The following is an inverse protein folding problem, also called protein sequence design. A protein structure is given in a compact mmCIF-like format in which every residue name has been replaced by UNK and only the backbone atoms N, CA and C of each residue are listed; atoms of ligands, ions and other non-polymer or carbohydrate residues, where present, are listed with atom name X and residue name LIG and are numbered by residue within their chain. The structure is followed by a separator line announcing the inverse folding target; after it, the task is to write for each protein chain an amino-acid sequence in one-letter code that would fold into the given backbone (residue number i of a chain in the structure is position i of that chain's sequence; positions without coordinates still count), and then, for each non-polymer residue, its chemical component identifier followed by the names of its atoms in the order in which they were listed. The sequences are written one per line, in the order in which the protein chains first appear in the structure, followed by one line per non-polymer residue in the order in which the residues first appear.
data_IF_138800535109
#
_entry.id   IF_138800535109
#
_cell.length_a   1.000
_cell.length_b   1.000
_cell.length_c   1.000
_cell.angle_alpha   90.00
_cell.angle_beta   90.00
_cell.angle_gamma   90.00
#
_symmetry.space_group_name_H-M   'P 1'
#
loop_
_entity.id
_entity.type
_entity.pdbx_description
1 polymer ?
#
# COMPACT_ATOMS: atom_id res chain seq x y z
N UNK A 1 -18.67 -40.29 4.58
CA UNK A 1 -18.39 -38.52 5.03
C UNK A 1 -17.28 -38.37 5.28
N UNK A 2 -15.96 -38.06 4.65
CA UNK A 2 -14.70 -37.34 4.71
C UNK A 2 -15.06 -36.08 5.26
N UNK A 3 -14.86 -35.32 6.65
CA UNK A 3 -14.98 -34.31 6.64
C UNK A 3 -13.61 -33.66 5.82
N UNK A 4 -14.16 -32.97 5.72
CA UNK A 4 -12.54 -31.43 5.13
C UNK A 4 -12.42 -31.27 6.37
N UNK A 5 -11.13 -30.79 6.42
CA UNK A 5 -10.94 -30.30 7.77
C UNK A 5 -10.77 -28.33 7.24
N UNK A 6 -11.58 -27.79 7.49
CA UNK A 6 -11.46 -26.12 7.68
C UNK A 6 -9.72 -25.73 8.57
N UNK A 7 -9.08 -25.93 7.67
CA UNK A 7 -8.11 -24.94 8.36
C UNK A 7 -7.71 -23.98 9.28
N UNK A 8 -8.10 -24.22 10.26
CA UNK A 8 -7.98 -22.70 10.97
C UNK A 8 -7.09 -21.92 10.46
N UNK A 9 -7.06 -21.35 9.78
CA UNK A 9 -6.23 -19.94 8.91
C UNK A 9 -5.72 -19.36 10.35
N UNK A 10 -4.82 -19.11 10.67
CA UNK A 10 -4.33 -18.00 12.03
C UNK A 10 -4.68 -16.82 11.92
N UNK A 11 -5.52 -15.78 12.68
CA UNK A 11 -6.53 -14.88 12.48
C UNK A 11 -5.46 -13.57 12.31
N UNK A 12 -4.22 -13.75 12.54
CA UNK A 12 -3.09 -12.72 12.45
C UNK A 12 -2.74 -12.90 11.22
N UNK A 13 -2.44 -13.89 10.59
CA UNK A 13 -2.19 -14.27 8.90
C UNK A 13 -3.24 -13.23 8.02
N UNK A 14 -4.61 -13.43 8.11
CA UNK A 14 -5.28 -12.65 7.52
C UNK A 14 -5.18 -11.02 7.76
N UNK A 15 -5.50 -11.09 9.40
CA UNK A 15 -4.71 -9.19 9.40
C UNK A 15 -3.61 -8.71 8.94
N UNK A 16 -2.48 -9.46 8.38
CA UNK A 16 -1.36 -9.18 8.15
C UNK A 16 -1.98 -8.98 6.13
N UNK A 17 -2.06 -9.97 5.95
CA UNK A 17 -2.82 -10.12 4.50
C UNK A 17 -3.40 -8.89 3.89
N UNK A 18 -4.86 -8.86 4.96
CA UNK A 18 -5.39 -7.43 4.82
C UNK A 18 -5.24 -6.33 4.79
N UNK A 19 -3.75 -6.04 5.80
CA UNK A 19 -2.88 -4.62 5.99
C UNK A 19 -2.21 -4.56 5.04
N UNK A 20 -1.60 -5.47 4.31
CA UNK A 20 -1.14 -5.53 2.88
C UNK A 20 -1.79 -5.26 1.73
N UNK A 21 -3.11 -5.93 1.72
CA UNK A 21 -4.00 -5.47 0.50
C UNK A 21 -4.12 -3.90 0.21
N UNK A 22 -4.45 -3.26 1.79
CA UNK A 22 -5.12 -2.21 1.94
C UNK A 22 -4.13 -1.08 1.68
N UNK A 23 -2.73 -1.43 2.30
CA UNK A 23 -1.90 -1.05 1.98
C UNK A 23 -0.98 -0.59 0.68
N UNK A 24 -1.32 -1.85 -0.33
CA UNK A 24 -1.10 -1.26 -1.53
C UNK A 24 -2.01 -1.03 -2.21
N UNK A 25 -3.19 -1.03 -2.12
CA UNK A 25 -4.33 -0.32 -2.52
C UNK A 25 -4.38 1.16 -2.77
N UNK A 26 -3.58 1.39 -1.41
CA UNK A 26 -3.74 2.63 -1.08
C UNK A 26 -2.35 3.59 -1.84
N UNK A 27 -1.51 3.01 -1.86
CA UNK A 27 -0.52 3.45 -2.59
C UNK A 27 -0.21 3.37 -3.85
N UNK A 28 -1.72 2.58 -4.46
CA UNK A 28 -1.80 2.69 -5.85
C UNK A 28 -2.76 4.00 -6.65
N UNK A 29 -3.54 4.30 -5.52
CA UNK A 29 -4.46 5.12 -5.58
C UNK A 29 -3.68 6.97 -5.17
N UNK A 30 -2.83 6.57 -4.00
CA UNK A 30 -1.77 7.95 -3.89
C UNK A 30 -1.16 7.76 -5.30
N UNK A 31 -0.69 6.90 -5.99
CA UNK A 31 0.60 6.84 -7.15
C UNK A 31 -0.39 7.29 -8.34
N UNK A 32 -1.17 7.10 -8.63
CA UNK A 32 -2.57 7.39 -9.69
C UNK A 32 -2.57 9.12 -9.24
N UNK A 33 -2.98 9.40 -8.37
CA UNK A 33 -3.90 10.67 -7.74
C UNK A 33 -2.33 11.65 -8.12
N UNK A 34 -1.08 11.61 -7.64
CA UNK A 34 -0.21 11.96 -7.88
C UNK A 34 0.23 12.28 -9.45
N UNK A 35 0.55 11.43 -10.24
CA UNK A 35 0.61 12.07 -11.12
C UNK A 35 -0.37 12.76 -12.02
N UNK A 36 -1.64 12.58 -11.99
CA UNK A 36 -2.64 13.36 -12.68
C UNK A 36 -2.44 14.78 -12.19
N UNK A 37 -2.27 14.84 -10.67
CA UNK A 37 -2.54 16.41 -10.56
C UNK A 37 -1.13 16.68 -10.00
N UNK A 38 -0.18 16.06 -10.59
CA UNK A 38 1.14 16.65 -10.67
C UNK A 38 1.13 18.17 -11.64
N UNK A 39 1.70 19.24 -10.83
CA UNK A 39 1.72 20.68 -11.54
C UNK A 39 2.57 20.53 -12.50
N UNK A 40 1.67 20.55 -13.61
CA UNK A 40 2.83 20.74 -14.96
C UNK A 40 2.18 22.13 -15.89
N UNK A 41 3.52 22.86 -16.35
CA UNK A 41 3.43 24.49 -16.76
C UNK A 41 3.47 23.47 -18.14
N UNK A 42 2.18 23.91 -18.76
CA UNK A 42 1.62 23.64 -20.21
C UNK A 42 1.84 25.47 -21.24
N UNK A 43 2.47 25.08 -21.98
CA UNK A 43 2.93 26.16 -22.63
C UNK A 43 1.54 26.73 -23.63
N UNK A 44 0.03 27.54 -23.42
CA UNK A 44 -0.56 27.75 -23.75
C UNK A 44 -0.49 28.78 -25.01
N UNK A 45 -1.69 29.03 -25.87
CA UNK A 45 -1.44 30.22 -26.94
C UNK A 45 -2.05 31.56 -26.08
N UNK A 46 -1.62 31.64 -24.75
CA UNK A 46 -1.68 33.25 -24.58
C UNK A 46 -0.76 33.25 -23.20
N UNK A 47 0.21 31.71 -23.30
CA UNK A 47 1.06 32.10 -21.93
C UNK A 47 1.16 30.96 -21.17
N UNK A 48 2.21 30.77 -20.14
CA UNK A 48 2.18 29.51 -19.43
C UNK A 48 0.73 29.73 -18.61
N UNK A 49 0.55 28.28 -18.33
CA UNK A 49 -0.82 28.07 -17.59
C UNK A 49 0.12 27.03 -17.17
N UNK A 50 0.22 26.83 -15.19
CA UNK A 50 0.07 26.06 -14.09
C UNK A 50 -0.97 25.05 -13.90
N UNK A 51 -1.10 23.74 -14.35
CA UNK A 51 -2.50 22.66 -14.89
C UNK A 51 -2.15 22.13 -13.44
N UNK A 52 -2.68 21.73 -12.62
CA UNK A 52 -2.92 20.46 -11.44
C UNK A 52 -2.83 21.42 -9.79
N UNK A 53 -3.21 20.90 -9.14
CA UNK A 53 -3.35 20.97 -7.06
C UNK A 53 -2.05 20.23 -6.66
N UNK A 54 -1.22 21.42 -6.16
CA UNK A 54 0.09 21.17 -5.38
C UNK A 54 -0.58 20.35 -3.76
N UNK A 55 -2.03 21.00 -3.55
CA UNK A 55 -2.17 20.42 -2.84
C UNK A 55 -2.89 18.82 -2.43
N UNK A 56 -3.91 18.37 -3.08
CA UNK A 56 -4.00 17.25 -4.05
C UNK A 56 -2.83 16.54 -4.08
N UNK A 57 -1.91 16.86 -4.92
CA UNK A 57 -0.83 16.06 -4.89
C UNK A 57 -0.18 15.76 -3.71
N UNK A 58 0.40 16.87 -2.96
CA UNK A 58 0.68 16.84 -1.65
C UNK A 58 -0.28 15.48 -0.68
N UNK A 59 -1.36 15.26 -0.52
CA UNK A 59 -2.77 14.60 -0.36
C UNK A 59 -2.00 13.15 -0.55
N UNK A 60 -1.64 12.95 -2.32
CA UNK A 60 -1.79 12.01 -2.77
C UNK A 60 -0.22 11.25 -2.40
N UNK A 61 0.60 12.06 -2.17
CA UNK A 61 2.24 11.65 -1.92
C UNK A 61 1.75 11.45 -0.18
N UNK A 62 0.74 12.21 0.56
CA UNK A 62 1.26 11.38 2.32
C UNK A 62 0.23 10.02 2.26
N UNK A 63 -0.87 10.05 1.20
CA UNK A 63 -1.34 8.62 1.17
C UNK A 63 -0.64 7.72 0.74
N UNK A 64 0.37 7.88 -0.56
CA UNK A 64 1.45 6.51 -0.84
C UNK A 64 2.60 6.30 0.19
N UNK A 65 3.05 7.17 0.87
CA UNK A 65 3.62 6.99 1.78
C UNK A 65 3.16 6.01 3.05
N UNK A 66 1.97 6.65 3.20
CA UNK A 66 0.84 5.93 4.38
C UNK A 66 0.84 4.15 3.95
N UNK A 67 0.64 4.30 2.47
CA UNK A 67 0.39 2.84 1.89
C UNK A 67 1.90 2.03 2.00
N UNK A 68 3.00 2.59 1.62
CA UNK A 68 4.00 2.35 1.78
C UNK A 68 4.33 1.72 3.01
N UNK A 69 4.32 2.39 4.38
CA UNK A 69 4.44 2.20 5.38
C UNK A 69 3.56 0.92 6.01
N UNK A 70 2.32 0.94 5.61
CA UNK A 70 1.64 -0.24 6.34
C UNK A 70 1.65 -1.80 5.18
N UNK A 71 1.93 -1.59 4.07
CA UNK A 71 2.65 -2.68 3.25
C UNK A 71 3.58 -3.27 3.66
N UNK A 72 4.99 -2.69 4.38
CA UNK A 72 6.69 -2.68 4.73
C UNK A 72 5.65 -3.75 6.25
N UNK A 73 4.88 -3.00 7.26
CA UNK A 73 4.94 -3.58 8.21
C UNK A 73 4.39 -5.01 8.38
N UNK A 74 3.38 -5.03 7.43
CA UNK A 74 2.77 -6.58 6.87
C UNK A 74 3.92 -7.51 6.52
N UNK A 75 4.27 -6.83 5.73
CA UNK A 75 5.95 -7.87 5.13
C UNK A 75 6.86 -8.30 6.28
N UNK A 76 7.39 -7.27 6.98
CA UNK A 76 8.06 -7.36 8.40
C UNK A 76 7.43 -8.68 9.31
N UNK A 77 6.15 -8.36 9.54
CA UNK A 77 5.70 -9.14 10.50
C UNK A 77 5.55 -10.15 10.20
N UNK A 78 5.12 -10.85 8.69
CA UNK A 78 5.11 -12.03 8.28
C UNK A 78 6.27 -12.61 8.09
N UNK A 79 7.98 -11.84 7.65
CA UNK A 79 9.04 -12.09 7.68
C UNK A 79 9.60 -12.89 9.21
N UNK A 80 9.02 -11.84 10.32
CA UNK A 80 9.65 -12.23 12.06
C UNK A 80 8.46 -13.54 12.56
N UNK A 81 7.48 -13.45 11.56
CA UNK A 81 6.88 -14.90 11.89
C UNK A 81 7.39 -16.15 11.39
N UNK A 82 7.75 -16.24 10.06
CA UNK A 82 8.25 -16.93 9.39
C UNK A 82 9.96 -17.60 9.85
N UNK A 83 10.68 -16.35 10.17
CA UNK A 83 12.06 -16.57 10.97
C UNK A 83 11.90 -17.37 12.55
N UNK A 84 10.64 -16.88 13.72
CA UNK A 84 10.50 -17.68 14.50
C UNK A 84 10.19 -19.03 14.27
N UNK A 85 9.07 -19.34 13.52
CA UNK A 85 8.58 -21.02 13.08
C UNK A 85 9.90 -21.58 12.70
N UNK A 86 11.01 -21.22 11.54
CA UNK A 86 12.08 -21.48 11.53
C UNK A 86 12.93 -22.11 12.64
N UNK A 87 12.77 -21.34 13.67
CA UNK A 87 13.74 -21.51 15.11
C UNK A 87 13.40 -22.57 15.87
N UNK A 88 11.91 -22.84 15.41
CA UNK A 88 11.43 -23.83 16.69
C UNK A 88 11.59 -24.88 15.73
N UNK A 89 11.71 -25.15 14.62
CA UNK A 89 12.32 -26.66 14.13
C UNK A 89 13.32 -27.06 14.09
N UNK A 90 14.44 -26.28 14.81
CA UNK A 90 15.47 -26.34 15.26
C UNK A 90 15.52 -26.83 16.96
#
# INVERSE_FOLDING_TARGET
MTSIPMSEERPTEKIMLGLLVVGLALQVAGCITAYVQAPRTELGPRGVVEEGDRTVTLIAVLGFGLGGAMSLTAVVAFGVLLGLRAHAER
#
